data_IF_313826689345
#
_entry.id   IF_313826689345
#
_cell.length_a   1.000
_cell.length_b   1.000
_cell.length_c   1.000
_cell.angle_alpha   90.00
_cell.angle_beta   90.00
_cell.angle_gamma   90.00
#
_symmetry.space_group_name_H-M   'P 1'
#
loop_
_entity.id
_entity.type
_entity.pdbx_description
1 polymer ?
#
# COMPACT_ATOMS: atom_id res chain seq x y z
N UNK A 1 -2.39 -21.06 18.00
CA UNK A 1 -3.66 -19.63 18.20
C UNK A 1 -3.04 -18.23 18.80
N UNK A 2 -3.48 -17.45 18.06
CA UNK A 2 -3.37 -16.06 17.94
C UNK A 2 -3.76 -15.41 19.14
N UNK A 3 -2.67 -15.24 20.46
CA UNK A 3 -3.34 -14.73 21.63
C UNK A 3 -3.50 -13.34 21.49
N UNK A 4 -4.91 -12.87 21.36
CA UNK A 4 -5.37 -11.00 21.46
C UNK A 4 -3.66 -10.52 22.77
N UNK A 5 -4.11 -9.43 22.26
CA UNK A 5 -3.38 -8.71 23.39
C UNK A 5 -5.05 -8.67 23.98
N UNK A 6 -3.78 -8.50 25.68
CA UNK A 6 -5.14 -8.20 26.95
C UNK A 6 -5.21 -6.71 26.89
N UNK A 7 -4.92 -6.42 26.61
CA UNK A 7 -5.01 -4.36 26.27
C UNK A 7 -5.07 -4.28 24.83
N UNK A 8 -6.43 -4.00 24.66
CA UNK A 8 -6.91 -3.07 23.56
C UNK A 8 -7.04 -1.69 23.55
N UNK A 9 -6.41 -1.20 22.66
CA UNK A 9 -5.98 0.29 22.21
C UNK A 9 -6.51 0.30 21.40
N UNK A 10 -7.06 1.58 20.82
CA UNK A 10 -7.79 2.43 19.72
C UNK A 10 -6.96 1.80 17.81
N UNK A 11 -5.83 1.88 18.45
CA UNK A 11 -5.03 1.28 17.51
C UNK A 11 -5.07 -0.45 16.52
N UNK A 12 -5.99 -1.31 17.57
CA UNK A 12 -5.94 -2.39 17.02
C UNK A 12 -7.46 -2.40 16.91
N UNK A 13 -8.56 -1.79 17.15
CA UNK A 13 -9.85 -1.85 16.53
C UNK A 13 -9.76 -1.71 15.39
N UNK A 14 -9.28 -1.18 14.29
CA UNK A 14 -9.61 -1.32 12.80
C UNK A 14 -8.91 -3.08 12.41
N UNK A 15 -7.64 -3.14 12.55
CA UNK A 15 -7.37 -4.74 12.26
C UNK A 15 -8.28 -5.61 12.95
N UNK A 16 -8.95 -5.71 14.15
CA UNK A 16 -9.89 -6.37 14.64
C UNK A 16 -11.24 -6.48 14.01
N UNK A 17 -11.75 -5.77 13.68
CA UNK A 17 -13.02 -5.48 12.51
C UNK A 17 -12.54 -6.05 11.36
N UNK A 18 -11.77 -5.58 10.98
CA UNK A 18 -11.23 -6.48 9.52
C UNK A 18 -11.05 -7.78 9.61
N UNK A 19 -10.07 -8.39 10.90
CA UNK A 19 -10.69 -9.58 10.99
C UNK A 19 -11.89 -10.62 11.22
N UNK A 20 -12.49 -9.94 12.29
CA UNK A 20 -14.14 -10.45 12.68
C UNK A 20 -14.36 -10.57 11.18
N UNK A 21 -14.72 -9.62 10.25
CA UNK A 21 -14.76 -10.01 9.50
C UNK A 21 -14.49 -10.99 8.15
N UNK A 22 -12.98 -11.34 7.92
CA UNK A 22 -12.89 -12.45 7.31
C UNK A 22 -13.35 -13.69 8.17
N UNK A 23 -12.62 -13.29 9.44
CA UNK A 23 -13.70 -14.76 10.11
C UNK A 23 -15.61 -15.17 10.03
N UNK A 24 -15.67 -14.23 9.83
CA UNK A 24 -17.32 -14.59 9.43
C UNK A 24 -17.56 -14.95 8.31
N UNK A 25 -16.72 -14.74 7.02
CA UNK A 25 -16.66 -14.85 5.88
C UNK A 25 -16.69 -16.22 5.45
N UNK A 26 -15.34 -16.86 6.76
CA UNK A 26 -15.62 -18.45 6.79
C UNK A 26 -16.10 -19.51 7.34
N UNK A 27 -17.16 -18.49 8.04
CA UNK A 27 -18.42 -19.54 8.51
C UNK A 27 -19.49 -20.16 7.43
N UNK A 28 -18.76 -19.34 5.97
CA UNK A 28 -20.06 -19.19 5.05
C UNK A 28 -18.85 -19.84 3.61
N UNK A 29 -18.63 -21.73 4.11
CA UNK A 29 -18.49 -22.46 3.23
C UNK A 29 -18.80 -22.88 1.94
N UNK A 30 -20.14 -22.42 1.88
CA UNK A 30 -20.82 -22.37 0.23
C UNK A 30 -21.04 -21.65 -0.51
N UNK A 31 -20.34 -20.21 0.19
CA UNK A 31 -19.51 -19.14 -0.54
C UNK A 31 -18.78 -19.05 -1.18
N UNK A 32 -18.21 -17.98 -2.36
CA UNK A 32 -17.60 -17.81 -2.55
C UNK A 32 -16.92 -16.39 -2.75
N UNK A 33 -16.55 -16.57 -1.08
CA UNK A 33 -15.78 -15.22 -0.70
C UNK A 33 -14.60 -15.25 -0.31
N UNK A 34 -13.69 -13.95 -1.75
CA UNK A 34 -12.62 -14.08 -1.42
C UNK A 34 -12.38 -12.40 -0.79
N UNK A 35 -11.58 -12.49 0.41
CA UNK A 35 -11.54 -11.26 1.16
C UNK A 35 -9.88 -10.94 0.32
N UNK A 36 -9.77 -9.82 -0.20
CA UNK A 36 -8.25 -8.90 -0.84
C UNK A 36 -8.14 -7.87 -0.09
N UNK A 37 -7.30 -8.05 0.76
CA UNK A 37 -5.93 -7.41 1.25
C UNK A 37 -5.19 -6.79 0.58
N UNK A 38 -5.50 -5.24 0.59
CA UNK A 38 -4.70 -4.42 0.07
C UNK A 38 -3.80 -3.51 0.64
N UNK A 39 -2.23 -3.81 0.97
CA UNK A 39 -2.00 -2.82 1.62
C UNK A 39 -1.68 -1.05 1.77
N UNK A 40 -1.21 -0.54 0.36
CA UNK A 40 -0.99 0.26 -0.28
C UNK A 40 -1.58 0.65 -1.75
N UNK A 41 -2.13 1.10 -1.91
CA UNK A 41 -2.76 1.33 -3.65
C UNK A 41 -2.23 2.66 -4.61
N UNK A 42 -1.42 2.56 -5.30
CA UNK A 42 -1.33 4.25 -5.96
C UNK A 42 -2.01 3.76 -7.45
N UNK A 43 -2.70 5.28 -7.43
CA UNK A 43 -2.85 5.72 -8.96
C UNK A 43 -3.17 6.98 -9.03
N UNK A 44 -2.75 7.42 -10.05
CA UNK A 44 -2.65 8.68 -10.54
C UNK A 44 -4.41 9.39 -10.64
N UNK A 45 -5.45 8.34 -10.53
CA UNK A 45 -6.27 8.94 -10.56
C UNK A 45 -6.80 9.15 -8.96
N UNK A 46 -6.06 8.64 -8.27
CA UNK A 46 -6.63 8.97 -6.59
C UNK A 46 -6.95 10.41 -6.10
N UNK A 47 -7.54 10.97 -5.35
CA UNK A 47 -7.05 12.38 -4.82
C UNK A 47 -6.16 12.94 -4.12
N UNK A 48 -5.27 13.52 -4.61
CA UNK A 48 -4.28 14.29 -4.01
C UNK A 48 -4.22 14.74 -2.72
N UNK A 49 -5.65 14.76 -2.01
CA UNK A 49 -5.62 15.58 -0.58
C UNK A 49 -5.63 14.61 0.32
N UNK A 50 -5.84 12.70 -0.18
CA UNK A 50 -5.46 11.97 1.19
C UNK A 50 -3.64 12.43 1.53
N UNK A 51 -3.97 11.86 3.02
CA UNK A 51 -2.83 11.97 3.80
C UNK A 51 -2.10 10.84 3.56
N UNK A 52 -1.85 10.03 2.65
CA UNK A 52 -0.82 9.34 2.36
C UNK A 52 0.67 9.88 2.31
N UNK A 53 1.78 8.95 2.48
CA UNK A 53 3.37 9.49 2.25
C UNK A 53 3.38 9.77 0.62
N UNK A 54 3.00 8.83 0.07
CA UNK A 54 2.38 8.71 -1.71
C UNK A 54 1.92 10.10 -2.13
N UNK A 55 0.44 10.10 -1.75
CA UNK A 55 0.27 11.48 -1.81
C UNK A 55 0.53 12.43 -1.76
N UNK A 56 1.22 12.63 -0.68
CA UNK A 56 1.66 14.14 -0.34
C UNK A 56 2.87 14.55 -1.21
N UNK A 57 3.87 13.52 -1.01
CA UNK A 57 4.96 13.36 -2.14
C UNK A 57 4.42 13.79 -3.57
N UNK A 58 3.68 13.09 -4.62
CA UNK A 58 3.43 14.15 -5.74
C UNK A 58 2.55 15.49 -5.41
N UNK A 59 2.40 15.75 -4.39
CA UNK A 59 1.64 17.15 -4.38
C UNK A 59 2.64 17.91 -3.97
N UNK A 60 3.90 17.13 -3.44
CA UNK A 60 4.77 18.56 -3.25
C UNK A 60 5.62 18.23 -4.87
N UNK A 61 5.61 17.39 -5.26
CA UNK A 61 6.25 17.36 -6.55
C UNK A 61 5.75 18.33 -8.01
N UNK A 62 4.28 17.95 -8.07
CA UNK A 62 3.31 19.19 -9.11
C UNK A 62 3.38 20.78 -8.47
N UNK A 63 3.52 20.72 -6.88
CA UNK A 63 3.70 22.19 -6.80
C UNK A 63 5.11 22.85 -7.15
N UNK A 64 6.25 22.11 -6.61
CA UNK A 64 7.51 22.17 -6.76
C UNK A 64 7.95 22.34 -9.02
N UNK A 65 6.94 21.66 -9.94
CA UNK A 65 6.67 22.15 -11.06
C UNK A 65 6.14 22.73 -11.47
N UNK A 66 5.19 23.75 -10.30
CA UNK A 66 4.95 25.36 -10.56
C UNK A 66 6.18 26.06 -10.10
N UNK A 67 4.89 27.15 -9.22
CA UNK A 67 5.92 28.52 -9.16
C UNK A 67 6.34 28.24 -7.52
N UNK A 68 5.66 27.51 -6.33
CA UNK A 68 5.76 26.95 -5.02
C UNK A 68 7.33 25.90 -5.32
N UNK A 69 8.59 26.53 -4.57
CA UNK A 69 9.61 25.49 -4.58
C UNK A 69 10.33 25.37 -3.13
N UNK A 70 8.98 24.79 -2.29
CA UNK A 70 8.89 24.21 -0.97
C UNK A 70 9.06 23.29 -0.96
N UNK A 71 10.42 22.65 -0.40
CA UNK A 71 11.02 21.48 0.01
C UNK A 71 9.85 20.66 0.04
N UNK A 72 9.31 19.15 0.18
CA UNK A 72 8.89 18.26 0.78
C UNK A 72 9.28 17.96 1.81
N UNK A 73 9.06 18.40 3.36
CA UNK A 73 9.38 18.13 4.85
C UNK A 73 8.85 16.62 4.92
N UNK A 74 9.62 15.50 5.19
CA UNK A 74 9.53 13.87 5.68
C UNK A 74 10.74 13.81 6.34
N UNK A 75 10.00 12.94 7.54
CA UNK A 75 10.55 12.10 9.04
C UNK A 75 11.88 11.12 8.51
N UNK A 76 12.86 11.02 9.17
CA UNK A 76 13.85 10.24 9.07
C UNK A 76 13.04 8.42 9.38
N UNK A 77 12.38 7.96 9.73
CA UNK A 77 11.48 7.29 10.17
C UNK A 77 12.07 6.10 8.88
N UNK A 78 12.46 4.67 9.16
CA UNK A 78 12.31 3.54 7.97
C UNK A 78 11.57 3.28 7.64
N UNK A 79 10.76 3.00 6.66
CA UNK A 79 9.87 2.27 6.22
C UNK A 79 9.99 1.89 5.14
N UNK A 80 8.98 0.53 5.04
CA UNK A 80 9.48 -0.19 3.81
C UNK A 80 7.66 -0.50 3.35
N UNK A 81 7.45 -0.14 2.36
CA UNK A 81 5.62 -0.07 1.52
C UNK A 81 5.75 -1.40 -0.02
N UNK A 82 4.75 -1.75 -0.35
CA UNK A 82 4.41 -1.91 -1.39
C UNK A 82 2.93 -1.33 -1.65
N UNK A 83 3.42 -0.81 -3.08
CA UNK A 83 2.18 0.08 -3.84
C UNK A 83 1.86 -1.03 -5.26
N UNK A 84 0.96 -1.37 -4.82
CA UNK A 84 0.59 -2.00 -6.19
C UNK A 84 -0.40 -0.91 -6.30
N UNK A 85 -0.82 -0.95 -7.76
CA UNK A 85 -1.29 0.18 -9.41
C UNK A 85 -2.42 -0.65 -9.81
N UNK A 86 -3.14 0.07 -10.45
CA UNK A 86 -4.05 -0.47 -11.12
C UNK A 86 -4.38 -1.43 -12.27
N UNK A 87 -3.55 -1.76 -12.71
CA UNK A 87 -2.64 -3.12 -13.64
C UNK A 87 -2.86 -4.68 -13.27
N UNK A 88 -1.77 -4.81 -11.46
CA UNK A 88 -1.63 -5.32 -10.96
C UNK A 88 -2.83 -5.87 -9.92
N UNK A 89 -3.47 -5.07 -9.69
CA UNK A 89 -4.86 -4.86 -8.47
C UNK A 89 -6.01 -5.93 -9.68
N UNK A 90 -6.28 -5.24 -10.64
CA UNK A 90 -7.15 -5.57 -12.17
C UNK A 90 -6.93 -7.08 -12.43
N UNK A 91 -5.74 -7.96 -12.22
CA UNK A 91 -5.02 -9.06 -12.98
C UNK A 91 -5.41 -9.92 -11.61
N UNK A 92 -5.03 -9.40 -10.57
CA UNK A 92 -5.04 -10.11 -9.20
C UNK A 92 -6.50 -10.68 -9.23
N UNK A 93 -7.57 -9.60 -8.96
CA UNK A 93 -8.93 -9.47 -9.45
C UNK A 93 -9.53 -10.69 -10.53
N UNK A 94 -9.05 -10.32 -11.50
CA UNK A 94 -9.29 -11.30 -12.85
C UNK A 94 -8.97 -13.15 -12.31
N UNK A 95 -7.79 -13.00 -11.55
CA UNK A 95 -6.99 -14.43 -11.35
C UNK A 95 -8.42 -14.79 -10.33
N UNK A 96 -8.85 -14.01 -8.95
CA UNK A 96 -9.79 -14.20 -8.05
C UNK A 96 -11.15 -14.92 -8.79
N UNK A 97 -11.85 -13.92 -9.46
CA UNK A 97 -12.96 -13.98 -10.13
C UNK A 97 -13.05 -15.62 -11.33
N UNK A 98 -12.00 -16.24 -11.54
CA UNK A 98 -11.45 -17.20 -12.28
C UNK A 98 -11.27 -18.47 -11.72
N UNK A 99 -10.86 -18.63 -10.45
CA UNK A 99 -10.77 -19.39 -9.37
C UNK A 99 -11.77 -20.32 -9.11
N UNK A 100 -11.88 -21.13 -8.83
CA UNK A 100 -12.89 -22.16 -8.93
C UNK A 100 -13.25 -22.50 -7.64
N UNK A 101 -14.26 -21.88 -6.96
CA UNK A 101 -14.89 -22.25 -5.27
C UNK A 101 -13.76 -21.85 -4.80
N UNK A 102 -13.23 -20.86 -4.91
CA UNK A 102 -12.12 -20.32 -3.18
C UNK A 102 -12.78 -19.51 -2.48
N UNK A 103 -13.00 -20.17 -1.16
CA UNK A 103 -12.87 -18.96 -0.22
C UNK A 103 -12.35 -18.85 0.41
N UNK A 104 -11.57 -17.64 0.56
CA UNK A 104 -10.47 -17.27 1.70
C UNK A 104 -10.09 -16.05 1.62
N UNK A 105 -8.52 -15.33 2.12
CA UNK A 105 -7.88 -14.56 2.22
C UNK A 105 -6.99 -14.37 1.07
N UNK A 106 -6.47 -13.21 0.30
CA UNK A 106 -5.13 -13.24 -0.27
C UNK A 106 -5.22 -12.21 -0.36
N UNK A 107 -4.05 -11.77 -0.31
CA UNK A 107 -2.51 -10.50 0.23
C UNK A 107 -2.52 -9.75 -1.18
N UNK A 108 -2.81 -8.62 -1.96
CA UNK A 108 -2.27 -8.24 -2.75
C UNK A 108 -0.59 -7.70 -2.82
N UNK A 109 -0.23 -7.94 -3.26
CA UNK A 109 1.93 -7.87 -3.61
C UNK A 109 1.77 -7.36 -5.22
N UNK A 110 3.10 -6.89 -4.72
CA UNK A 110 3.74 -6.95 -6.21
C UNK A 110 5.25 -7.22 -6.03
N UNK A 111 6.10 -7.18 -7.40
CA UNK A 111 6.89 -8.14 -7.68
C UNK A 111 8.34 -7.56 -6.33
N UNK A 112 8.35 -6.05 -6.05
CA UNK A 112 9.30 -6.25 -5.05
C UNK A 112 8.73 -4.63 -4.18
N UNK A 113 9.03 -4.83 -2.78
CA UNK A 113 7.81 -3.74 -1.82
C UNK A 113 9.80 -2.76 -2.20
N UNK A 114 9.48 -1.36 -1.63
CA UNK A 114 10.31 0.01 -1.87
C UNK A 114 10.57 0.48 -0.13
N UNK A 115 11.40 0.73 -0.27
CA UNK A 115 11.89 1.02 1.07
C UNK A 115 11.91 2.96 0.73
N UNK A 116 11.09 3.94 1.92
CA UNK A 116 11.24 4.96 1.51
C UNK A 116 12.38 5.66 1.04
N UNK A 117 13.09 5.53 1.45
CA UNK A 117 14.71 6.31 1.33
C UNK A 117 15.08 5.91 -0.15
N UNK A 118 15.06 5.09 -0.73
CA UNK A 118 15.28 4.31 -2.13
C UNK A 118 14.12 5.09 -2.67
N UNK A 119 12.59 4.98 -2.62
CA UNK A 119 11.60 5.78 -2.84
C UNK A 119 12.40 7.19 -3.12
N UNK A 120 12.47 8.09 -2.03
CA UNK A 120 12.82 9.49 -2.03
C UNK A 120 14.01 9.79 -3.28
N UNK A 121 15.37 9.05 -3.10
CA UNK A 121 16.30 9.46 -4.26
C UNK A 121 15.49 8.87 -5.52
N UNK A 122 14.96 8.12 -5.59
CA UNK A 122 14.18 7.84 -6.82
C UNK A 122 13.69 9.07 -7.76
N UNK A 123 12.75 9.13 -6.50
CA UNK A 123 12.08 10.74 -7.12
C UNK A 123 12.72 11.87 -7.28
N UNK A 124 14.29 12.23 -6.27
CA UNK A 124 14.83 13.18 -6.39
C UNK A 124 15.17 13.28 -7.82
N UNK A 125 15.72 11.68 -7.92
CA UNK A 125 16.84 11.82 -9.59
C UNK A 125 16.18 11.58 -11.00
N UNK A 126 15.15 11.12 -10.78
CA UNK A 126 13.77 10.96 -11.72
C UNK A 126 13.06 12.11 -12.08
N UNK A 127 12.49 12.89 -11.23
CA UNK A 127 11.33 13.97 -11.46
C UNK A 127 12.15 15.21 -10.36
N UNK A 128 13.26 15.19 -10.33
CA UNK A 128 13.70 16.76 -9.68
C UNK A 128 13.00 16.51 -8.18
N UNK A 129 12.00 15.96 -7.49
CA UNK A 129 12.03 16.40 -5.96
C UNK A 129 13.17 16.58 -5.40
N UNK A 130 12.86 18.26 -4.41
CA UNK A 130 13.30 18.86 -3.22
C UNK A 130 12.43 18.09 -2.39
N UNK A 131 13.32 17.39 -1.14
CA UNK A 131 13.06 17.01 0.38
C UNK A 131 13.75 17.64 1.11
N UNK A 132 13.33 17.81 2.30
CA UNK A 132 14.12 17.97 3.45
C UNK A 132 13.65 16.91 4.52
N UNK A 133 14.80 16.48 5.53
CA UNK A 133 14.73 15.43 6.81
C UNK A 133 14.49 16.45 7.63
N UNK A 134 13.28 15.94 8.08
CA UNK A 134 13.11 16.55 9.62
C UNK A 134 12.65 15.92 10.44
N UNK A 135 12.94 16.34 12.02
CA UNK A 135 12.82 15.50 13.31
C UNK A 135 11.31 15.44 13.50
N UNK A 136 10.51 15.49 13.06
CA UNK A 136 9.28 15.40 12.98
C UNK A 136 8.72 14.63 12.92
N UNK A 137 8.43 13.32 13.69
CA UNK A 137 7.76 12.16 13.05
C UNK A 137 6.17 12.39 12.70
N UNK A 138 5.39 11.73 12.18
CA UNK A 138 4.14 11.56 12.11
C UNK A 138 3.48 10.70 12.46
N UNK A 139 3.02 10.56 13.29
CA UNK A 139 2.98 9.33 13.61
C UNK A 139 1.37 8.99 12.80
N UNK A 140 0.70 8.14 12.58
CA UNK A 140 -0.56 7.68 12.22
C UNK A 140 -1.31 7.38 13.22
N UNK A 141 -2.75 7.32 12.88
CA UNK A 141 -3.77 7.29 14.20
C UNK A 141 -3.63 5.56 14.29
N UNK A 142 -3.52 4.76 13.15
CA UNK A 142 -3.16 3.33 13.47
C UNK A 142 -1.53 2.67 14.15
N UNK A 143 -0.61 3.92 14.29
CA UNK A 143 0.67 3.53 15.14
C UNK A 143 1.66 3.31 13.77
N UNK A 144 2.92 3.63 14.08
CA UNK A 144 4.04 3.26 12.84
C UNK A 144 4.34 2.10 12.89
N UNK A 145 4.29 2.16 11.33
CA UNK A 145 4.44 0.75 11.02
C UNK A 145 5.93 0.33 10.37
N UNK A 146 6.40 0.26 10.66
CA UNK A 146 8.12 0.08 9.90
C UNK A 146 8.10 -0.43 8.58
N UNK A 147 7.50 -1.67 8.32
CA UNK A 147 7.47 -2.85 7.07
C UNK A 147 5.48 -3.19 7.27
N UNK A 148 5.34 -2.36 6.48
CA UNK A 148 3.29 -2.76 5.60
C UNK A 148 3.58 -3.49 4.41
N UNK A 149 3.73 -4.52 3.85
CA UNK A 149 3.60 -5.11 2.82
C UNK A 149 3.39 -6.71 3.27
N UNK A 150 3.13 -7.90 2.45
CA UNK A 150 2.80 -8.84 2.02
C UNK A 150 3.87 -9.95 2.00
N UNK A 151 4.46 -10.56 3.24
CA UNK A 151 5.00 -12.29 2.70
C UNK A 151 4.07 -13.10 2.91
N UNK A 152 2.49 -13.26 2.20
CA UNK A 152 1.97 -14.50 2.04
C UNK A 152 1.87 -14.06 0.51
N UNK A 153 2.32 -14.79 -0.40
CA UNK A 153 2.16 -15.29 -1.84
C UNK A 153 1.24 -15.83 -2.31
N UNK A 154 0.20 -16.31 -1.43
CA UNK A 154 -1.01 -17.19 -2.26
C UNK A 154 -1.90 -16.71 -3.01
N UNK A 155 -1.69 -15.43 -3.73
CA UNK A 155 -2.70 -15.18 -4.39
C UNK A 155 -2.14 -16.05 -6.19
N UNK A 156 -0.62 -16.48 -5.95
CA UNK A 156 0.20 -17.09 -7.06
C UNK A 156 -0.43 -18.65 -6.82
N UNK A 157 -1.33 -19.21 -6.14
CA UNK A 157 -1.92 -20.45 -6.22
C UNK A 157 -3.22 -19.79 -7.08
N UNK A 158 -3.70 -18.79 -7.51
CA UNK A 158 -4.75 -18.85 -8.07
C UNK A 158 -4.38 -18.18 -9.86
N UNK A 159 -2.91 -18.50 -10.10
CA UNK A 159 -2.12 -17.98 -10.64
C UNK A 159 -2.16 -16.34 -10.77
N UNK A 160 -2.22 -15.79 -9.87
CA UNK A 160 -1.50 -13.88 -10.06
C UNK A 160 -0.25 -14.03 -10.00
N UNK A 161 0.28 -13.29 -10.72
CA UNK A 161 1.76 -12.84 -11.00
C UNK A 161 2.09 -11.81 -11.02
N UNK A 162 2.48 -10.87 -10.10
CA UNK A 162 2.71 -9.37 -9.81
C UNK A 162 3.80 -8.94 -11.81
N UNK A 163 3.30 -8.11 -12.16
CA UNK A 163 4.04 -7.53 -13.34
C UNK A 163 5.01 -6.33 -13.28
N UNK A 164 4.99 -5.46 -12.11
CA UNK A 164 5.35 -4.48 -11.34
C UNK A 164 6.02 -4.46 -10.28
N UNK A 165 7.19 -3.94 -9.76
CA UNK A 165 7.22 -3.75 -8.29
C UNK A 165 6.86 -2.57 -8.65
N UNK A 166 7.03 -2.18 -6.68
CA UNK A 166 6.59 -0.57 -6.21
C UNK A 166 6.87 0.24 -6.62
N UNK A 167 8.45 0.37 -7.29
CA UNK A 167 8.88 1.60 -7.98
C UNK A 167 8.74 1.99 -9.36
N UNK A 168 8.23 0.42 -10.28
CA UNK A 168 8.07 0.85 -11.61
C UNK A 168 6.47 1.52 -11.43
N UNK A 169 5.33 0.85 -10.78
CA UNK A 169 3.91 1.46 -10.37
C UNK A 169 4.06 2.61 -9.96
N UNK A 170 5.11 3.12 -9.43
CA UNK A 170 4.13 4.55 -8.69
C UNK A 170 5.60 5.77 -10.12
N UNK A 171 6.01 4.87 -10.78
CA UNK A 171 6.99 5.93 -11.75
C UNK A 171 5.58 5.82 -13.10
N UNK A 172 5.33 4.85 -13.58
CA UNK A 172 4.12 4.87 -14.21
C UNK A 172 2.84 5.68 -13.76
N UNK A 173 2.67 5.55 -12.89
CA UNK A 173 1.01 6.32 -12.05
C UNK A 173 1.56 7.84 -11.97
N UNK A 174 3.03 8.35 -11.81
CA UNK A 174 3.51 9.38 -11.78
C UNK A 174 3.42 9.69 -12.80
N UNK A 175 3.79 9.02 -14.03
CA UNK A 175 4.23 9.76 -15.58
C UNK A 175 2.58 10.59 -16.13
N UNK A 176 1.49 10.22 -15.54
CA UNK A 176 -0.32 10.30 -15.73
C UNK A 176 -0.36 11.73 -15.28
N UNK A 177 0.49 12.16 -13.93
CA UNK A 177 0.18 13.66 -13.38
C UNK A 177 1.47 14.47 -14.00
#
# INVERSE_FOLDING_TARGET
LHTFPSDFTPQHYYGLAKWATEVNHRTLPHKHIVDLRVFNYFSHTQSLDLKYMIMEMMNALLRQRGVERTPYAIDDTPLMRDYIGPEDLHRLIFCILNAPGFNGAVDAYTKEPIAKHTLLHWMEKEYGLKYVITERVVVAPTGIKPCYYSKNHKAAELGYQPQMSSLETIFKEADQL
#
